data_IF_078377892561
#
_entry.id   IF_078377892561
#
_cell.length_a   1.000
_cell.length_b   1.000
_cell.length_c   1.000
_cell.angle_alpha   90.00
_cell.angle_beta   90.00
_cell.angle_gamma   90.00
#
_symmetry.space_group_name_H-M   'P 1'
#
loop_
_entity.id
_entity.type
_entity.pdbx_description
1 polymer ?
#
# COMPACT_ATOMS: atom_id res chain seq x y z
N UNK A 1 6.54 -27.15 4.79
CA UNK A 1 6.34 -26.84 3.20
C UNK A 1 6.06 -25.25 2.91
N UNK A 2 4.95 -25.01 3.97
CA UNK A 2 4.16 -23.76 3.54
C UNK A 2 4.61 -22.67 3.78
N UNK A 3 5.39 -22.58 4.47
CA UNK A 3 6.40 -21.27 4.76
C UNK A 3 7.59 -20.78 3.68
N UNK A 4 7.65 -21.40 3.26
CA UNK A 4 8.33 -21.44 1.68
C UNK A 4 7.95 -20.72 0.55
N UNK A 5 6.29 -21.00 0.78
CA UNK A 5 5.06 -20.20 -0.21
C UNK A 5 4.57 -19.11 -0.04
N UNK A 6 4.77 -18.89 1.23
CA UNK A 6 4.70 -17.52 1.95
C UNK A 6 5.69 -16.47 1.96
N UNK A 7 6.52 -16.85 1.97
CA UNK A 7 8.06 -16.17 1.73
C UNK A 7 7.81 -15.49 0.48
N UNK A 8 7.74 -16.66 -0.53
CA UNK A 8 7.62 -16.37 -2.19
C UNK A 8 6.59 -15.40 -2.14
N UNK A 9 5.18 -15.95 -2.25
CA UNK A 9 4.17 -14.65 -1.97
C UNK A 9 4.03 -13.40 -1.98
N UNK A 10 4.87 -12.65 -0.30
CA UNK A 10 5.79 -11.90 0.01
C UNK A 10 6.64 -11.38 -0.75
N UNK A 11 7.57 -11.91 -0.82
CA UNK A 11 8.29 -11.65 -1.85
C UNK A 11 7.85 -10.96 -3.21
N UNK A 12 7.00 -11.64 -3.79
CA UNK A 12 6.50 -11.06 -4.67
C UNK A 12 5.32 -10.06 -4.87
N UNK A 13 4.64 -9.98 -3.88
CA UNK A 13 3.77 -8.91 -3.13
C UNK A 13 4.15 -7.55 -3.00
N UNK A 14 5.45 -8.22 -2.52
CA UNK A 14 6.13 -6.72 -1.52
C UNK A 14 6.58 -5.28 -2.22
N UNK A 15 6.96 -5.80 -3.54
CA UNK A 15 6.90 -4.41 -4.63
C UNK A 15 5.36 -3.81 -4.51
N UNK A 16 4.13 -4.06 -4.73
CA UNK A 16 2.97 -3.32 -4.40
C UNK A 16 2.49 -2.72 -3.80
N UNK A 17 3.45 -3.84 -2.23
CA UNK A 17 2.79 -2.93 -0.90
C UNK A 17 3.62 -1.43 -0.42
N UNK A 18 4.77 -1.55 -0.75
CA UNK A 18 5.74 -0.07 -0.61
C UNK A 18 5.03 0.56 -1.73
N UNK A 19 4.91 0.34 -2.96
CA UNK A 19 3.71 1.32 -3.83
C UNK A 19 2.58 2.05 -3.10
N UNK A 20 1.88 0.95 -2.54
CA UNK A 20 0.83 1.23 -1.35
C UNK A 20 1.40 1.80 -0.55
N UNK A 21 1.87 1.72 0.12
CA UNK A 21 2.44 2.40 1.58
C UNK A 21 2.63 3.65 0.99
N UNK A 22 3.44 4.11 -0.66
CA UNK A 22 4.00 5.52 -0.91
C UNK A 22 3.18 5.92 -1.12
N UNK A 23 1.89 5.70 -2.14
CA UNK A 23 0.46 6.18 -2.54
C UNK A 23 -0.62 6.68 -1.36
N UNK A 24 -0.38 5.55 -0.14
CA UNK A 24 -1.40 5.88 0.88
C UNK A 24 -0.19 7.54 1.41
N UNK A 25 0.70 7.75 2.07
CA UNK A 25 2.09 8.56 2.61
C UNK A 25 1.12 9.81 1.94
N UNK A 26 1.23 9.61 0.38
CA UNK A 26 1.48 11.20 -0.29
C UNK A 26 -0.40 11.54 -0.13
N UNK A 27 -1.30 9.72 -0.01
CA UNK A 27 -2.53 10.53 -0.22
C UNK A 27 -2.63 11.24 1.02
N UNK A 28 -2.01 10.74 2.50
CA UNK A 28 -2.06 11.65 3.85
C UNK A 28 -1.50 12.68 3.78
N UNK A 29 -0.68 13.23 2.99
CA UNK A 29 -0.11 14.51 2.84
C UNK A 29 -0.57 15.78 2.06
N UNK A 30 -1.53 15.04 1.08
CA UNK A 30 -2.60 15.63 0.01
C UNK A 30 -3.80 15.49 0.10
N UNK A 31 -4.44 15.17 1.45
CA UNK A 31 -5.71 14.86 1.68
C UNK A 31 -6.94 15.34 0.42
N UNK A 32 -6.90 16.40 0.22
CA UNK A 32 -7.59 16.92 -0.84
C UNK A 32 -7.31 16.51 -2.34
N UNK A 33 -6.33 16.01 -2.71
CA UNK A 33 -5.50 15.70 -4.22
C UNK A 33 -5.99 14.51 -4.57
N UNK A 34 -6.39 14.14 -5.78
CA UNK A 34 -6.95 13.07 -6.30
C UNK A 34 -5.58 11.91 -6.78
N UNK A 35 -5.69 10.48 -6.43
CA UNK A 35 -4.37 9.59 -6.98
C UNK A 35 -3.98 9.99 -8.35
N UNK A 36 -4.71 10.83 -9.48
CA UNK A 36 -3.98 10.77 -10.49
C UNK A 36 -2.90 11.75 -10.61
N UNK A 37 -3.23 13.33 -9.88
CA UNK A 37 -2.51 13.43 -9.68
C UNK A 37 -1.08 13.56 -8.37
N UNK A 38 -1.28 12.73 -7.44
CA UNK A 38 -0.35 12.32 -6.80
C UNK A 38 0.40 10.70 -7.14
N UNK A 39 -0.30 10.20 -8.10
CA UNK A 39 0.55 9.46 -8.89
C UNK A 39 1.35 10.49 -10.55
N UNK A 40 1.56 11.59 -10.70
CA UNK A 40 1.84 12.29 -11.96
C UNK A 40 3.37 11.89 -11.52
N UNK A 41 3.91 11.42 -13.03
CA UNK A 41 5.19 11.47 -12.77
C UNK A 41 6.08 9.96 -12.32
N UNK A 42 5.31 9.28 -11.50
CA UNK A 42 5.24 8.01 -10.63
C UNK A 42 4.27 7.12 -11.61
N UNK A 43 5.41 5.84 -11.99
CA UNK A 43 4.67 4.51 -12.53
C UNK A 43 4.08 3.55 -11.19
N UNK A 44 3.12 3.86 -10.74
CA UNK A 44 2.54 3.12 -10.08
C UNK A 44 1.51 1.84 -10.73
N UNK A 45 1.90 0.67 -10.16
CA UNK A 45 1.80 -0.57 -11.36
C UNK A 45 0.16 -0.99 -10.53
N UNK A 46 -0.83 0.03 -9.63
CA UNK A 46 -2.16 0.03 -9.65
C UNK A 46 -2.98 0.12 -11.35
N UNK A 47 -4.05 -0.33 -10.44
CA UNK A 47 -5.12 -0.53 -11.98
C UNK A 47 -5.99 0.79 -11.51
N UNK A 48 -7.01 1.00 -13.03
CA UNK A 48 -7.40 2.13 -12.23
C UNK A 48 -8.72 2.29 -11.17
N UNK A 49 -8.71 0.61 -10.81
CA UNK A 49 -10.00 -0.18 -9.64
C UNK A 49 -9.56 0.34 -8.44
N UNK A 50 -8.33 0.25 -8.78
CA UNK A 50 -7.46 0.24 -7.32
C UNK A 50 -7.63 1.86 -6.96
N UNK A 51 -6.83 2.46 -8.17
CA UNK A 51 -6.61 4.13 -7.60
C UNK A 51 -8.28 4.40 -7.40
N UNK A 52 -9.34 4.09 -8.23
CA UNK A 52 -10.86 4.25 -7.92
C UNK A 52 -11.15 3.94 -6.01
N UNK A 53 -10.59 2.89 -5.86
CA UNK A 53 -11.07 2.71 -4.50
C UNK A 53 -10.13 3.69 -3.31
N UNK A 54 -8.74 3.66 -3.98
CA UNK A 54 -8.07 4.98 -2.84
C UNK A 54 -8.37 5.91 -2.73
N UNK A 55 -9.52 6.42 -3.96
CA UNK A 55 -9.69 7.79 -3.94
C UNK A 55 -11.37 7.95 -3.09
N UNK A 56 -11.97 7.00 -2.65
CA UNK A 56 -13.12 6.49 -1.91
C UNK A 56 -12.77 6.78 -0.49
N UNK A 57 -11.09 6.36 0.00
CA UNK A 57 -11.08 6.13 0.95
C UNK A 57 -10.46 7.61 2.09
N UNK A 58 -11.09 7.72 2.73
CA UNK A 58 -11.33 8.97 4.01
C UNK A 58 -9.85 8.98 4.81
N UNK A 59 -9.12 10.11 4.96
CA UNK A 59 -7.86 10.50 5.86
C UNK A 59 -8.18 9.23 6.55
N UNK A 60 -8.59 9.14 7.82
CA UNK A 60 -8.65 8.58 8.81
C UNK A 60 -8.71 7.01 8.20
N UNK A 61 -9.41 6.16 6.90
CA UNK A 61 -9.07 4.99 6.78
C UNK A 61 -7.90 4.51 5.22
N UNK A 62 -7.41 5.76 5.24
CA UNK A 62 -5.96 5.61 4.42
C UNK A 62 -4.59 5.70 5.29
N UNK A 63 -4.56 5.96 7.02
CA UNK A 63 -4.21 6.03 7.92
C UNK A 63 -4.22 4.67 8.65
N UNK A 64 -5.27 4.03 8.38
CA UNK A 64 -5.53 2.48 9.21
C UNK A 64 -5.02 1.59 8.09
N UNK A 65 -5.30 2.08 7.46
CA UNK A 65 -4.69 1.00 5.79
C UNK A 65 -3.12 1.06 6.53
N UNK A 66 -2.29 1.99 6.23
CA UNK A 66 -0.79 2.49 6.27
C UNK A 66 -0.41 1.46 7.87
N UNK A 67 -1.31 1.74 8.87
CA UNK A 67 -0.65 1.02 10.01
C UNK A 67 -1.08 -0.21 10.15
N UNK A 68 -2.65 -1.22 9.36
CA UNK A 68 -2.34 -1.94 9.00
C UNK A 68 -0.95 -3.31 8.63
N UNK A 69 -0.99 -2.27 7.24
CA UNK A 69 0.75 -2.64 6.81
C UNK A 69 1.84 -2.82 7.55
N UNK A 70 1.77 -1.62 8.57
CA UNK A 70 2.46 -1.37 9.00
C UNK A 70 2.78 -2.60 10.10
N UNK A 71 1.86 -2.98 11.09
CA UNK A 71 1.82 -4.18 11.66
C UNK A 71 1.93 -5.40 11.33
N UNK A 72 1.63 -5.93 10.21
CA UNK A 72 1.85 -7.15 8.99
C UNK A 72 3.36 -7.16 9.22
N UNK A 73 3.58 -6.30 8.48
CA UNK A 73 5.52 -6.18 8.61
C UNK A 73 6.32 -6.45 9.54
N UNK A 74 5.77 -6.02 10.74
CA UNK A 74 6.25 -6.26 12.23
C UNK A 74 6.56 -8.13 12.32
N UNK A 75 4.85 -8.14 12.47
CA UNK A 75 4.74 -9.40 12.72
C UNK A 75 5.18 -10.08 12.00
N UNK A 76 5.73 -10.27 10.50
CA UNK A 76 6.43 -10.96 9.53
C UNK A 76 7.93 -11.17 10.15
N UNK A 77 8.58 -9.97 10.53
CA UNK A 77 10.17 -9.90 11.35
C UNK A 77 10.12 -10.41 12.55
N UNK A 78 9.16 -10.48 13.10
CA UNK A 78 9.02 -11.51 14.53
C UNK A 78 9.21 -13.03 14.14
N UNK A 79 8.69 -13.24 13.04
CA UNK A 79 8.88 -15.15 13.03
C UNK A 79 10.59 -15.13 12.78
N UNK A 80 11.08 -14.56 12.12
CA UNK A 80 12.61 -14.82 11.40
C UNK A 80 13.43 -14.93 12.98
#
# INVERSE_FOLDING_TARGET
MTQKKEDILLSLCRPYILDLVSLLAEGLKHPDQPSHELTEGRKYPFTGEVLGRFNSLTYVQKAEVLHEIATWIESETQKD
#
